data_IF_077788275424
#
_entry.id   IF_077788275424
#
_cell.length_a   1.000
_cell.length_b   1.000
_cell.length_c   1.000
_cell.angle_alpha   90.00
_cell.angle_beta   90.00
_cell.angle_gamma   90.00
#
_symmetry.space_group_name_H-M   'P 1'
#
loop_
_entity.id
_entity.type
_entity.pdbx_description
1 polymer ?
#
# COMPACT_ATOMS: atom_id res chain seq x y z
N UNK A 1 -16.26 -3.67 8.48
CA UNK A 1 -15.77 -3.23 7.08
C UNK A 1 -15.55 -4.36 6.07
N UNK A 2 -15.28 -4.62 4.50
CA UNK A 2 -14.72 -5.35 3.68
C UNK A 2 -13.60 -5.39 4.01
N UNK A 3 -12.51 -6.27 4.39
CA UNK A 3 -11.57 -6.58 4.57
C UNK A 3 -11.01 -6.31 2.93
N UNK A 4 -9.79 -5.19 2.97
CA UNK A 4 -8.70 -5.19 1.48
C UNK A 4 -7.81 -5.47 1.69
N UNK A 5 -6.84 -4.48 2.45
CA UNK A 5 -5.71 -5.29 1.82
C UNK A 5 -5.38 -5.45 3.86
N UNK A 6 -4.26 -5.97 4.20
CA UNK A 6 -3.82 -6.49 6.18
C UNK A 6 -2.01 -6.38 5.86
N UNK A 7 -1.51 -5.90 6.50
CA UNK A 7 -0.57 -6.11 7.29
C UNK A 7 0.41 -6.47 8.93
N UNK A 8 0.89 -6.93 8.58
CA UNK A 8 1.38 -7.22 10.58
C UNK A 8 2.88 -6.76 10.52
N UNK A 9 2.98 -5.97 11.81
CA UNK A 9 4.31 -5.49 11.65
C UNK A 9 5.18 -6.55 13.45
N UNK A 10 4.90 -7.38 13.40
CA UNK A 10 5.58 -8.16 14.55
C UNK A 10 4.49 -8.01 16.07
N UNK A 11 3.69 -7.11 15.51
CA UNK A 11 3.07 -6.79 17.06
C UNK A 11 1.59 -6.24 16.68
N UNK A 12 0.93 -6.30 15.83
CA UNK A 12 -0.69 -5.76 14.82
C UNK A 12 -0.55 -5.82 13.76
N UNK A 13 -2.01 -6.35 13.51
CA UNK A 13 -2.24 -6.37 12.30
C UNK A 13 -3.00 -4.91 11.57
N UNK A 14 -2.62 -4.66 10.49
CA UNK A 14 -3.26 -3.31 10.40
C UNK A 14 -4.03 -3.58 8.74
N UNK A 15 -4.90 -3.43 8.78
CA UNK A 15 -6.13 -3.87 7.95
C UNK A 15 -7.10 -2.11 7.48
N UNK A 16 -7.08 -1.62 5.73
CA UNK A 16 -7.58 -1.37 5.31
C UNK A 16 -9.28 -1.86 5.00
N UNK A 17 -10.39 -0.76 4.53
CA UNK A 17 -11.55 -1.30 3.91
C UNK A 17 -12.07 -0.61 2.84
N UNK A 18 -10.82 0.53 2.06
CA UNK A 18 -11.09 1.02 1.17
C UNK A 18 -11.44 2.59 2.05
N UNK A 19 -12.06 3.10 3.32
CA UNK A 19 -12.01 3.90 3.41
C UNK A 19 -10.75 4.82 3.95
N UNK A 20 -10.90 6.31 4.32
CA UNK A 20 -9.45 6.07 4.81
C UNK A 20 -8.94 6.08 6.19
N UNK A 21 -9.41 5.16 6.82
CA UNK A 21 -8.69 4.92 8.14
C UNK A 21 -8.00 3.44 7.80
N UNK A 22 -7.27 3.03 8.36
CA UNK A 22 -6.27 2.11 8.95
C UNK A 22 -6.85 1.54 10.43
N UNK A 23 -7.53 0.12 10.47
CA UNK A 23 -7.52 -0.13 11.78
C UNK A 23 -6.24 -1.28 12.13
N UNK A 24 -6.47 -0.93 13.31
CA UNK A 24 -5.63 -1.56 14.03
C UNK A 24 -5.54 -3.16 15.33
N UNK A 25 -5.76 -4.04 14.78
CA UNK A 25 -6.12 -5.39 15.32
C UNK A 25 -5.40 -5.63 16.20
N UNK A 26 -5.43 -6.75 17.17
CA UNK A 26 -5.02 -7.28 18.37
C UNK A 26 -4.55 -8.59 17.00
N UNK A 27 -3.11 -8.81 17.48
CA UNK A 27 -2.79 -10.29 16.28
C UNK A 27 -3.19 -11.44 16.88
N UNK A 28 -3.48 -11.58 17.69
CA UNK A 28 -3.96 -12.81 18.55
C UNK A 28 -5.59 -13.27 18.48
N UNK A 29 -5.96 -12.08 18.86
CA UNK A 29 -7.56 -11.81 18.88
C UNK A 29 -8.67 -11.63 17.50
N UNK A 30 -7.90 -10.66 16.76
CA UNK A 30 -8.35 -10.41 16.06
C UNK A 30 -9.22 -8.65 16.31
N UNK A 31 -9.64 -8.71 17.69
CA UNK A 31 -10.33 -7.65 17.92
C UNK A 31 -9.59 -5.90 17.55
N UNK A 32 -10.53 -5.31 17.16
CA UNK A 32 -9.91 -3.95 17.27
C UNK A 32 -10.00 -3.03 18.17
N UNK A 33 -8.68 -2.29 18.07
CA UNK A 33 -7.71 -1.70 19.07
C UNK A 33 -8.19 -0.26 18.65
N UNK A 34 -7.95 -0.04 17.37
CA UNK A 34 -8.21 1.56 17.16
C UNK A 34 -8.14 1.90 15.66
N UNK A 35 -8.76 2.52 15.23
CA UNK A 35 -8.80 3.04 13.71
C UNK A 35 -8.47 4.71 13.22
N UNK A 36 -7.31 4.58 12.95
CA UNK A 36 -6.59 6.02 12.65
C UNK A 36 -6.70 6.77 11.41
N UNK A 37 -6.89 7.84 11.10
CA UNK A 37 -6.64 8.34 9.99
C UNK A 37 -5.88 8.50 9.19
N UNK A 38 -5.88 8.82 7.76
CA UNK A 38 -4.61 8.46 6.71
C UNK A 38 -4.66 10.02 6.03
N UNK A 39 -3.86 10.79 6.23
CA UNK A 39 -3.67 11.64 5.74
C UNK A 39 -2.60 12.09 4.52
N UNK A 40 -3.00 12.74 3.84
CA UNK A 40 -1.70 13.84 2.65
C UNK A 40 -1.93 14.98 2.69
N UNK A 41 -0.79 15.72 3.71
CA UNK A 41 -1.23 17.36 3.42
C UNK A 41 -2.22 17.28 4.29
N UNK A 42 -2.59 16.89 5.04
CA UNK A 42 -3.93 16.89 5.94
C UNK A 42 -5.22 16.63 5.35
N UNK A 43 -5.16 16.46 4.60
CA UNK A 43 -6.25 15.96 3.47
C UNK A 43 -6.16 14.40 3.52
N UNK A 44 -7.82 13.65 4.03
CA UNK A 44 -7.63 12.50 4.21
C UNK A 44 -7.96 11.92 2.86
N UNK A 45 -7.52 10.11 2.39
CA UNK A 45 -7.01 9.84 1.52
C UNK A 45 -7.92 8.53 1.59
N UNK A 46 -8.62 8.37 0.47
CA UNK A 46 -9.73 6.64 0.25
C UNK A 46 -9.13 5.78 -0.74
N UNK A 47 -10.12 5.00 -0.37
CA UNK A 47 -9.45 3.46 -1.74
C UNK A 47 -8.23 3.09 -0.93
N UNK A 48 -7.89 3.06 0.29
CA UNK A 48 -6.89 2.41 0.57
C UNK A 48 -6.89 1.15 0.70
N UNK A 49 -6.38 0.52 -0.19
CA UNK A 49 -6.02 -1.09 -0.48
C UNK A 49 -5.15 -2.05 0.11
N UNK A 50 -4.34 -2.58 -0.55
CA UNK A 50 -3.40 -3.69 -0.53
C UNK A 50 -2.52 -3.09 0.58
N UNK A 51 -1.59 -3.42 1.61
CA UNK A 51 -0.88 -2.69 2.61
C UNK A 51 0.40 -3.94 2.57
N UNK A 52 1.73 -2.95 2.81
CA UNK A 52 2.71 -3.61 3.24
C UNK A 52 3.30 -2.78 4.92
N UNK A 53 3.79 -3.66 5.45
CA UNK A 53 4.25 -3.29 7.00
C UNK A 53 5.98 -3.38 6.98
N UNK A 54 6.52 -2.20 7.16
CA UNK A 54 8.10 -2.02 7.00
C UNK A 54 8.83 -0.91 8.00
N UNK A 55 9.14 -1.49 9.08
CA UNK A 55 9.58 -0.59 10.00
C UNK A 55 8.88 -0.13 10.91
N UNK A 56 8.85 1.61 10.40
CA UNK A 56 7.92 2.43 11.10
C UNK A 56 6.76 2.75 10.28
N UNK A 57 6.95 2.35 8.51
CA UNK A 57 6.05 2.71 7.84
C UNK A 57 5.02 1.79 7.47
N UNK A 58 4.00 2.04 6.78
CA UNK A 58 2.75 1.11 5.84
C UNK A 58 3.19 1.48 4.83
N UNK A 59 3.25 0.89 3.75
CA UNK A 59 2.92 0.95 2.39
C UNK A 59 1.68 0.70 1.84
N UNK A 60 0.65 1.86 1.17
CA UNK A 60 -0.24 1.36 1.01
C UNK A 60 -0.60 1.89 -0.82
N UNK A 61 -1.80 0.42 -1.43
CA UNK A 61 -2.27 1.18 -2.88
C UNK A 61 -3.08 1.95 -2.53
N UNK A 62 -3.50 2.92 -3.65
CA UNK A 62 -4.53 3.20 -3.62
C UNK A 62 -5.00 3.23 -4.36
N UNK A 63 -6.15 2.30 -4.30
CA UNK A 63 -7.51 1.23 -5.85
C UNK A 63 -7.67 2.71 -6.82
N UNK A 64 -7.62 2.31 -8.15
CA UNK A 64 -7.73 2.99 -9.37
C UNK A 64 -7.03 3.85 -9.82
N UNK A 65 -5.29 4.19 -9.00
CA UNK A 65 -3.81 4.51 -9.42
C UNK A 65 -3.20 3.76 -9.34
N UNK A 66 -1.68 4.36 -10.07
CA UNK A 66 -0.93 3.84 -9.53
C UNK A 66 0.10 4.07 -8.42
N UNK A 67 -0.38 4.83 -7.28
CA UNK A 67 0.43 5.59 -6.50
C UNK A 67 0.37 4.53 -5.00
N UNK A 68 1.34 4.41 -4.75
CA UNK A 68 1.77 3.80 -3.17
C UNK A 68 2.24 5.38 -2.33
N UNK A 69 1.04 4.78 -1.18
CA UNK A 69 1.85 5.57 -0.16
C UNK A 69 2.31 5.05 1.12
N UNK A 70 3.49 5.95 1.71
CA UNK A 70 4.03 5.86 2.69
C UNK A 70 3.63 6.03 3.53
N UNK A 71 3.15 5.78 4.97
CA UNK A 71 2.26 6.47 6.17
C UNK A 71 3.54 6.16 6.96
N UNK A 72 3.15 6.84 8.15
CA UNK A 72 4.17 6.82 9.55
C UNK A 72 2.96 5.76 9.79
N UNK A 73 3.33 4.55 10.23
CA UNK A 73 2.05 3.59 11.51
C UNK A 73 1.62 4.76 12.63
N UNK A 74 2.40 5.49 13.01
CA UNK A 74 2.54 6.50 14.68
C UNK A 74 1.22 7.35 14.87
N UNK A 75 1.14 8.07 13.13
CA UNK A 75 0.46 9.36 13.63
C UNK A 75 -0.72 9.12 11.71
N UNK A 76 -0.37 7.98 10.75
CA UNK A 76 -1.63 8.21 10.04
C UNK A 76 -1.02 8.88 8.51
N UNK A 77 0.02 9.75 9.02
CA UNK A 77 0.57 11.45 8.31
C UNK A 77 1.79 9.93 6.79
N UNK A 78 1.17 10.43 5.81
CA UNK A 78 1.64 10.09 4.53
C UNK A 78 2.98 10.66 4.49
N UNK A 79 4.10 10.26 4.57
CA UNK A 79 5.48 10.93 4.47
C UNK A 79 5.66 10.78 2.89
N UNK A 80 5.69 10.09 2.26
CA UNK A 80 6.09 9.55 0.83
C UNK A 80 4.98 9.11 -0.09
N UNK A 81 4.54 9.92 -1.08
CA UNK A 81 4.30 9.23 -2.70
C UNK A 81 5.03 8.59 -3.44
N UNK A 82 4.72 7.63 -4.10
CA UNK A 82 5.34 6.77 -4.83
C UNK A 82 4.39 6.44 -6.10
N UNK A 83 5.16 7.08 -6.98
CA UNK A 83 4.81 6.91 -8.42
C UNK A 83 5.25 5.84 -9.01
N UNK A 84 4.30 4.33 -9.20
CA UNK A 84 4.61 3.53 -10.11
C UNK A 84 4.00 3.51 -11.35
N UNK A 85 3.43 4.73 -12.25
CA UNK A 85 2.80 4.75 -13.59
C UNK A 85 3.88 4.02 -14.70
N UNK A 86 5.33 4.24 -14.34
CA UNK A 86 6.14 3.79 -15.24
C UNK A 86 6.97 2.26 -15.12
N UNK A 87 5.97 1.73 -14.44
CA UNK A 87 6.51 0.45 -14.20
C UNK A 87 6.06 -0.58 -15.04
N UNK A 88 4.71 -0.59 -15.63
CA UNK A 88 4.95 -1.33 -16.62
C UNK A 88 4.65 -0.60 -18.24
N UNK A 89 5.47 -1.43 -19.08
CA UNK A 89 5.90 -0.43 -20.27
C UNK A 89 4.32 0.43 -21.03
N UNK A 90 4.28 1.39 -21.52
CA UNK A 90 3.01 1.59 -22.42
C UNK A 90 2.69 0.46 -23.45
N UNK A 91 3.25 0.04 -24.18
CA UNK A 91 2.62 -0.96 -24.91
C UNK A 91 1.95 -2.13 -23.99
N UNK A 92 2.39 -2.48 -22.98
CA UNK A 92 1.92 -3.51 -22.21
C UNK A 92 0.73 -2.89 -21.44
N UNK A 93 0.85 -1.97 -20.81
CA UNK A 93 -0.08 -1.30 -20.12
C UNK A 93 -1.16 -0.79 -21.29
N UNK A 94 -1.42 -0.90 -22.29
CA UNK A 94 -2.43 -0.35 -23.64
C UNK A 94 -3.36 -1.60 -23.87
N UNK A 95 -2.50 -3.08 -23.37
CA UNK A 95 -3.47 -3.90 -23.49
C UNK A 95 -4.34 -4.34 -22.68
N UNK A 96 -4.21 -3.80 -21.21
CA UNK A 96 -4.67 -3.84 -20.00
C UNK A 96 -6.26 -3.63 -19.69
N UNK A 97 -7.02 -4.22 -19.29
CA UNK A 97 -8.51 -3.64 -19.08
C UNK A 97 -8.30 -3.04 -17.51
N UNK A 98 -9.63 -2.25 -17.46
CA UNK A 98 -9.70 -1.67 -16.37
C UNK A 98 -9.84 -1.83 -14.80
N UNK A 99 -9.83 -3.38 -14.82
CA UNK A 99 -9.77 -3.96 -13.60
C UNK A 99 -8.34 -4.41 -13.29
N UNK A 100 -7.04 -4.12 -14.36
CA UNK A 100 -5.78 -4.67 -14.17
C UNK A 100 -5.10 -3.60 -13.88
N UNK A 101 -5.46 -3.27 -12.29
CA UNK A 101 -5.12 -2.13 -11.64
C UNK A 101 -3.49 -2.60 -10.98
N UNK A 102 -2.41 -1.29 -10.21
CA UNK A 102 -1.59 -1.79 -9.24
C UNK A 102 -2.14 -2.23 -7.76
N UNK A 103 -1.83 -3.64 -7.53
CA UNK A 103 -2.22 -4.00 -6.06
C UNK A 103 -0.89 -5.27 -6.01
N UNK A 104 -0.48 -5.39 -4.55
CA UNK A 104 0.77 -6.16 -4.39
C UNK A 104 1.64 -5.23 -4.26
N UNK A 105 2.14 -5.32 -2.90
CA UNK A 105 3.29 -4.70 -1.97
C UNK A 105 4.12 -5.35 -1.32
N UNK A 106 5.10 -6.21 -1.74
CA UNK A 106 5.80 -6.84 -0.74
C UNK A 106 7.41 -6.38 -0.51
N UNK A 107 8.16 -6.04 0.58
CA UNK A 107 9.14 -6.12 0.92
C UNK A 107 10.14 -6.73 0.50
N UNK A 108 11.38 -6.62 0.16
CA UNK A 108 12.07 -7.96 0.54
C UNK A 108 13.53 -7.49 1.26
N UNK A 109 13.69 -8.36 2.55
CA UNK A 109 14.62 -7.47 3.50
C UNK A 109 16.25 -7.76 3.05
N UNK A 110 16.21 -8.71 2.39
CA UNK A 110 17.77 -9.19 2.03
C UNK A 110 18.53 -7.92 0.75
N UNK A 111 17.59 -7.76 -0.30
CA UNK A 111 17.75 -6.32 -0.94
C UNK A 111 17.34 -5.08 -0.92
N UNK A 112 16.99 -4.89 0.45
CA UNK A 112 16.36 -3.78 0.33
C UNK A 112 15.58 -3.19 -0.73
N UNK A 113 14.70 -4.14 -0.86
CA UNK A 113 13.60 -3.33 -2.23
C UNK A 113 12.35 -4.06 -2.06
N UNK A 114 11.54 -3.44 -2.98
CA UNK A 114 9.91 -4.27 -2.91
C UNK A 114 9.76 -4.88 -4.54
N UNK A 115 8.77 -5.91 -3.76
CA UNK A 115 7.93 -6.45 -5.36
C UNK A 115 6.91 -5.51 -5.50
N UNK A 116 6.71 -5.30 -6.30
CA UNK A 116 5.15 -4.67 -6.85
C UNK A 116 4.66 -5.08 -7.80
N UNK A 117 3.44 -5.42 -8.17
CA UNK A 117 2.58 -5.84 -9.12
C UNK A 117 1.43 -5.78 -9.28
N UNK A 118 0.52 -5.67 -10.12
CA UNK A 118 -0.98 -5.82 -10.09
C UNK A 118 -2.12 -6.80 -10.41
N UNK A 119 -3.41 -6.43 -10.41
CA UNK A 119 -4.20 -7.04 -10.74
C UNK A 119 -4.21 -7.80 -11.84
N UNK A 120 -3.54 -9.57 -12.20
CA UNK A 120 -3.50 -9.80 -13.85
C UNK A 120 -2.24 -9.50 -14.35
N UNK A 121 -1.40 -8.78 -13.43
CA UNK A 121 -0.36 -8.36 -13.78
C UNK A 121 0.60 -9.64 -14.78
N UNK A 122 1.03 -9.67 -16.17
CA UNK A 122 1.96 -11.01 -16.15
C UNK A 122 3.30 -10.93 -15.55
N UNK A 123 3.53 -9.65 -14.91
CA UNK A 123 5.15 -9.28 -14.17
C UNK A 123 4.74 -9.26 -12.68
N UNK A 124 6.03 -9.39 -12.52
CA UNK A 124 6.49 -8.64 -11.01
C UNK A 124 7.09 -7.86 -11.22
N UNK A 125 7.78 -6.55 -10.93
CA UNK A 125 8.70 -5.60 -10.88
C UNK A 125 9.37 -5.63 -9.40
N UNK A 126 10.72 -6.05 -9.14
CA UNK A 126 11.57 -5.72 -8.40
C UNK A 126 11.94 -4.08 -8.40
N UNK A 127 12.06 -3.05 -7.41
CA UNK A 127 11.85 -1.73 -7.26
C UNK A 127 12.30 -1.30 -5.71
N UNK A 128 13.57 -0.05 -5.88
CA UNK A 128 13.94 0.69 -5.02
C UNK A 128 13.00 2.27 -5.13
N UNK A 129 12.38 2.25 -4.17
CA UNK A 129 11.79 3.53 -3.83
C UNK A 129 13.18 4.73 -3.96
N UNK A 130 13.37 5.69 -4.43
CA UNK A 130 14.27 6.53 -4.52
C UNK A 130 13.65 8.32 -4.46
N UNK A 131 14.20 9.20 -3.63
CA UNK A 131 13.58 10.67 -3.65
C UNK A 131 13.45 11.01 -4.82
N UNK A 132 12.76 11.70 -5.65
CA UNK A 132 13.12 12.49 -7.05
C UNK A 132 13.61 13.60 -6.93
N UNK A 133 14.48 14.12 -7.47
CA UNK A 133 15.54 14.76 -7.62
C UNK A 133 15.12 15.91 -8.12
#
# INVERSE_FOLDING_TARGET
>A
GEGWGLCYDDRFIYMSDGSAFLDVRDAETFELIFSGLVTVQGQMVNNLNELECVGDYIYANVYMTDYILQIDKTNGVVVGIIDASTLVPPEERAQFDAQEVLNGIVYVPESDTFLITGKHWPNIYEVRFVPKG
#
